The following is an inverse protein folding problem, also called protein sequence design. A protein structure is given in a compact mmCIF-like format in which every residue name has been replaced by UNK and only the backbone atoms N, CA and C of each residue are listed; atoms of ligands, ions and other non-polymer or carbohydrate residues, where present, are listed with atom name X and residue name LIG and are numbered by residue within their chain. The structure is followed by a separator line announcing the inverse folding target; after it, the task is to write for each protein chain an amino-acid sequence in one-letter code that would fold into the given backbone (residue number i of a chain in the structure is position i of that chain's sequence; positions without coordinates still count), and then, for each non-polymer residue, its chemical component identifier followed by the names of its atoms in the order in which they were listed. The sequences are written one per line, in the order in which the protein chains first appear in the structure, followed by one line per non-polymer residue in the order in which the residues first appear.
data_IF_483536945047
#
_entry.id   IF_483536945047
#
_cell.length_a   1.000
_cell.length_b   1.000
_cell.length_c   1.000
_cell.angle_alpha   90.00
_cell.angle_beta   90.00
_cell.angle_gamma   90.00
#
_symmetry.space_group_name_H-M   'P 1'
#
loop_
_entity.id
_entity.type
_entity.pdbx_description
1 polymer ?
#
# COMPACT_ATOMS: atom_id res chain seq x y z
N UNK A 1 -18.58 31.70 2.41
CA UNK A 1 -17.01 31.21 2.87
C UNK A 1 -16.56 30.99 1.26
N UNK A 2 -15.73 30.84 0.74
CA UNK A 2 -14.46 30.57 -0.22
C UNK A 2 -15.42 28.93 -0.90
N UNK A 3 -15.73 28.91 -1.89
CA UNK A 3 -15.88 27.44 -2.15
C UNK A 3 -14.64 26.28 -2.06
N UNK A 4 -14.56 25.24 -1.78
CA UNK A 4 -13.23 24.77 -1.63
C UNK A 4 -13.05 24.40 -3.20
N UNK A 5 -11.22 24.08 -2.84
CA UNK A 5 -10.21 23.88 -4.43
C UNK A 5 -10.83 22.45 -4.13
N UNK A 6 -11.23 21.79 -5.10
CA UNK A 6 -11.04 20.48 -5.72
C UNK A 6 -10.34 20.14 -6.33
N UNK A 7 -9.31 19.22 -6.20
CA UNK A 7 -7.74 18.58 -6.33
C UNK A 7 -8.15 17.18 -6.60
N UNK A 8 -7.75 16.97 -8.12
CA UNK A 8 -8.44 15.71 -8.97
C UNK A 8 -7.04 14.49 -8.40
N UNK A 9 -6.89 13.86 -7.84
CA UNK A 9 -5.96 13.00 -8.04
C UNK A 9 -6.38 11.52 -8.99
N UNK A 10 -5.89 11.86 -10.22
CA UNK A 10 -5.22 10.50 -11.30
C UNK A 10 -4.96 9.09 -10.55
N UNK A 11 -4.79 8.71 -10.42
CA UNK A 11 -3.49 7.61 -10.23
C UNK A 11 -3.31 5.95 -9.41
N UNK A 12 -2.65 5.76 -8.97
CA UNK A 12 -2.66 4.40 -8.37
C UNK A 12 -2.87 4.76 -6.96
N UNK A 13 -2.80 3.64 -5.86
CA UNK A 13 -2.99 4.17 -4.60
C UNK A 13 -1.55 4.48 -4.18
N UNK A 14 -0.36 4.19 -4.63
CA UNK A 14 0.47 4.94 -4.52
C UNK A 14 0.64 5.98 -5.00
N UNK A 15 0.45 6.20 -5.97
CA UNK A 15 0.31 8.08 -6.26
C UNK A 15 -0.73 8.85 -5.09
N UNK A 16 -1.76 8.16 -4.88
CA UNK A 16 -2.82 9.11 -3.37
C UNK A 16 -1.80 8.85 -2.27
N UNK A 17 -1.11 8.11 -2.10
CA UNK A 17 -0.04 7.89 -1.16
C UNK A 17 0.84 9.08 -0.81
N UNK A 18 1.39 9.36 -1.95
CA UNK A 18 2.15 10.09 -2.33
C UNK A 18 1.64 11.41 -2.14
N UNK A 19 0.18 11.95 -2.70
CA UNK A 19 -0.26 13.48 -2.27
C UNK A 19 -0.74 13.52 -0.77
N UNK A 20 -1.15 12.16 -0.12
CA UNK A 20 -1.22 12.35 0.89
C UNK A 20 0.06 12.56 2.09
N UNK A 21 1.44 12.11 1.57
CA UNK A 21 2.26 12.58 2.24
C UNK A 21 2.75 14.14 2.18
N UNK A 22 2.44 14.48 0.90
CA UNK A 22 2.50 15.41 0.76
C UNK A 22 1.80 16.82 1.91
N UNK A 23 0.27 16.41 1.81
CA UNK A 23 -1.05 16.63 2.39
C UNK A 23 -0.45 17.25 3.65
N UNK A 24 -0.09 15.44 4.57
CA UNK A 24 0.31 15.61 5.73
C UNK A 24 1.53 16.71 6.23
N UNK A 25 2.48 16.88 5.19
CA UNK A 25 3.73 17.67 5.59
C UNK A 25 3.71 18.88 5.34
N UNK A 26 2.45 19.25 4.16
CA UNK A 26 2.48 20.86 4.25
C UNK A 26 1.33 21.41 5.07
N UNK A 27 0.38 20.79 5.47
CA UNK A 27 -0.54 20.90 6.88
C UNK A 27 0.28 20.76 8.30
N UNK A 28 1.04 20.05 8.49
CA UNK A 28 1.10 20.19 10.18
C UNK A 28 1.62 20.30 11.05
N UNK A 29 2.12 22.35 9.87
CA UNK A 29 2.08 23.18 10.94
C UNK A 29 1.26 24.89 10.46
N UNK A 30 0.22 24.40 9.89
CA UNK A 30 -1.03 25.28 9.31
C UNK A 30 -1.93 25.24 10.56
N UNK A 31 -2.91 26.23 10.51
CA UNK A 31 -4.23 26.11 11.29
C UNK A 31 -5.21 24.68 10.47
N UNK A 32 -6.21 24.90 11.51
CA UNK A 32 -7.29 23.70 10.78
C UNK A 32 -8.21 23.98 9.89
N UNK A 33 -8.32 25.43 9.37
CA UNK A 33 -8.95 26.02 8.45
C UNK A 33 -8.60 25.68 6.93
N UNK A 34 -7.56 25.76 6.47
CA UNK A 34 -7.05 24.79 5.19
C UNK A 34 -7.43 23.38 5.24
N UNK A 35 -7.92 22.63 6.28
CA UNK A 35 -8.48 21.42 5.83
C UNK A 35 -9.98 21.26 5.36
N UNK A 36 -10.70 22.77 5.70
CA UNK A 36 -11.82 22.78 5.56
C UNK A 36 -11.76 23.22 3.79
N UNK A 37 -10.79 23.84 3.19
CA UNK A 37 -10.67 24.60 2.08
C UNK A 37 -10.31 23.71 0.89
N UNK A 38 -9.81 22.24 0.89
CA UNK A 38 -9.70 21.61 0.25
C UNK A 38 -10.46 20.01 -0.18
N UNK A 39 -10.55 19.46 -1.13
CA UNK A 39 -11.12 18.48 -1.77
C UNK A 39 -10.93 17.51 -2.39
N UNK A 40 -10.07 16.19 -1.98
CA UNK A 40 -9.44 15.73 -2.84
C UNK A 40 -10.53 14.98 -3.69
N UNK A 41 -10.17 14.29 -5.10
CA UNK A 41 -11.40 13.47 -5.87
C UNK A 41 -10.59 12.48 -6.24
N UNK A 42 -10.58 11.04 -5.50
CA UNK A 42 -9.88 10.09 -6.06
C UNK A 42 -10.58 9.80 -7.94
N UNK A 43 -9.46 9.05 -8.70
CA UNK A 43 -9.80 9.10 -9.62
C UNK A 43 -9.15 7.54 -9.95
N UNK A 44 -9.08 6.25 -10.18
CA UNK A 44 -8.61 4.99 -9.55
C UNK A 44 -8.30 4.69 -10.71
N UNK A 45 -6.24 4.36 -10.83
CA UNK A 45 -5.82 3.65 -11.93
C UNK A 45 -5.43 2.39 -11.36
N UNK A 46 -5.82 1.35 -12.02
CA UNK A 46 -5.37 0.04 -11.60
C UNK A 46 -6.27 -0.13 -10.11
N UNK A 47 -5.82 -1.24 -9.36
CA UNK A 47 -6.15 -2.26 -8.21
C UNK A 47 -5.64 -0.51 -7.14
N UNK A 48 -7.36 -0.29 -6.56
CA UNK A 48 -6.91 0.81 -5.76
C UNK A 48 -8.22 0.61 -4.26
N UNK A 49 -7.61 0.11 -3.55
CA UNK A 49 -8.02 -0.31 -2.35
C UNK A 49 -9.30 0.57 -1.61
N UNK A 50 -8.78 1.95 -1.50
CA UNK A 50 -9.55 2.98 -1.07
C UNK A 50 -10.84 3.66 -1.81
N UNK A 51 -10.24 3.59 -3.56
CA UNK A 51 -11.45 3.50 -4.19
C UNK A 51 -12.47 2.36 -4.14
N UNK A 52 -11.94 1.01 -4.24
CA UNK A 52 -13.37 0.26 -3.81
C UNK A 52 -13.62 0.53 -2.25
N UNK A 53 -13.31 1.28 -1.00
CA UNK A 53 -13.94 1.55 -0.25
C UNK A 53 -15.34 2.82 -0.75
N UNK A 54 -14.61 3.66 -1.33
CA UNK A 54 -15.25 4.72 -2.03
C UNK A 54 -16.69 4.27 -2.98
N UNK A 55 -16.66 3.16 -3.19
CA UNK A 55 -17.65 2.89 -4.06
C UNK A 55 -18.56 2.07 -2.85
N UNK A 56 -18.43 1.54 -2.20
CA UNK A 56 -19.13 0.46 -1.46
C UNK A 56 -20.07 1.89 -0.46
N UNK A 57 -19.56 3.05 -0.37
CA UNK A 57 -20.32 4.35 -0.28
C UNK A 57 -20.66 4.81 -0.68
N UNK A 58 -20.41 4.77 -2.03
CA UNK A 58 -21.18 5.80 -3.78
C UNK A 58 -21.11 4.67 -4.78
N UNK A 59 -22.73 4.36 -5.22
CA UNK A 59 -22.98 3.61 -5.67
C UNK A 59 -22.88 4.40 -7.19
N UNK A 60 -23.16 5.78 -7.29
CA UNK A 60 -23.12 7.09 -8.50
C UNK A 60 -21.38 6.71 -8.78
N UNK A 61 -20.03 7.01 -7.94
CA UNK A 61 -19.22 6.62 -8.10
C UNK A 61 -18.43 5.17 -8.25
N UNK A 62 -18.79 4.17 -7.80
CA UNK A 62 -18.45 2.89 -8.09
C UNK A 62 -19.03 2.71 -9.65
N UNK A 63 -20.22 3.33 -10.19
CA UNK A 63 -20.61 3.23 -11.46
C UNK A 63 -19.39 3.51 -12.76
N UNK A 64 -18.99 4.76 -11.78
CA UNK A 64 -17.89 5.52 -12.74
C UNK A 64 -16.72 5.08 -12.78
N UNK A 65 -16.35 4.43 -11.71
CA UNK A 65 -14.49 4.36 -11.52
C UNK A 65 -14.36 2.88 -11.46
N UNK A 66 -15.35 2.01 -11.09
CA UNK A 66 -15.11 0.37 -10.31
C UNK A 66 -15.91 -0.13 -11.38
N UNK A 67 -16.56 -0.08 -12.75
CA UNK A 67 -17.40 -0.62 -13.43
C UNK A 67 -16.40 -1.49 -14.70
N UNK A 68 -16.65 -2.25 -15.31
CA UNK A 68 -15.96 -3.63 -16.29
C UNK A 68 -14.90 -2.90 -17.04
N UNK A 69 -15.57 -1.73 -17.67
CA UNK A 69 -14.91 -0.72 -18.81
C UNK A 69 -13.65 0.04 -18.52
N UNK A 70 -14.05 0.60 -17.18
CA UNK A 70 -12.75 1.54 -16.63
C UNK A 70 -11.65 1.02 -16.22
N UNK A 71 -12.25 -0.49 -15.19
CA UNK A 71 -11.23 -1.45 -15.04
C UNK A 71 -10.76 -1.75 -16.31
N UNK A 72 -10.93 -2.77 -17.13
CA UNK A 72 -10.48 -2.86 -18.34
C UNK A 72 -9.73 -1.96 -19.00
N UNK A 73 -9.89 -0.88 -19.63
CA UNK A 73 -9.04 0.11 -19.75
C UNK A 73 -7.65 0.35 -19.05
N UNK A 74 -8.12 0.41 -18.07
CA UNK A 74 -6.58 0.88 -16.61
C UNK A 74 -6.21 -0.32 -16.35
N UNK A 75 -6.22 -1.65 -17.12
CA UNK A 75 -5.59 -2.77 -16.31
C UNK A 75 -4.36 -2.91 -17.56
N UNK A 76 -4.54 -2.28 -18.64
CA UNK A 76 -3.61 -2.66 -19.59
C UNK A 76 -2.85 -1.26 -19.47
N UNK A 77 -1.41 -1.51 -20.11
CA UNK A 77 -0.09 -1.05 -20.41
C UNK A 77 -0.70 -0.09 -21.55
N UNK A 78 -0.91 -0.94 -23.00
CA UNK A 78 -0.70 -0.33 -24.01
C UNK A 78 -2.40 0.68 -24.25
N UNK A 79 -2.17 1.94 -24.86
CA UNK A 79 -3.43 2.64 -25.33
C UNK A 79 -4.18 1.99 -26.11
N UNK A 80 -5.49 1.82 -25.54
CA UNK A 80 -6.93 1.32 -26.70
C UNK A 80 -6.73 2.28 -27.65
N UNK A 81 -6.97 0.91 -28.94
CA UNK A 81 -6.67 1.27 -30.28
C UNK A 81 -7.84 1.99 -30.72
N UNK A 82 -9.47 2.28 -30.12
CA UNK A 82 -10.35 3.03 -30.46
C UNK A 82 -10.44 3.61 -28.99
N UNK A 83 -11.32 5.06 -29.05
CA UNK A 83 -11.59 5.15 -28.19
C UNK A 83 -13.10 5.08 -27.65
N UNK A 84 -13.27 3.81 -26.68
CA UNK A 84 -14.60 3.75 -26.13
C UNK A 84 -15.38 3.88 -24.55
N UNK A 85 -14.46 4.36 -23.91
CA UNK A 85 -14.66 5.14 -22.81
C UNK A 85 -14.71 6.77 -22.99
N UNK A 86 -16.17 7.69 -22.42
CA UNK A 86 -15.60 8.58 -22.47
C UNK A 86 -14.84 9.14 -20.67
N UNK A 87 -13.53 8.79 -20.70
CA UNK A 87 -13.36 9.55 -19.20
C UNK A 87 -13.04 10.89 -19.17
N UNK A 88 -12.92 11.68 -20.48
CA UNK A 88 -13.02 13.26 -19.93
C UNK A 88 -14.09 13.22 -19.18
N UNK A 89 -15.15 13.14 -19.80
CA UNK A 89 -17.05 13.21 -18.91
C UNK A 89 -16.74 12.47 -17.69
N UNK A 90 -16.89 11.45 -17.63
CA UNK A 90 -16.71 10.59 -16.27
C UNK A 90 -16.17 11.53 -15.38
N UNK A 91 -14.82 12.28 -15.23
CA UNK A 91 -14.35 12.87 -14.89
C UNK A 91 -14.97 14.39 -14.57
N UNK A 92 -15.39 15.07 -15.71
CA UNK A 92 -16.14 16.33 -15.38
C UNK A 92 -17.11 16.17 -14.42
N UNK A 93 -17.81 14.48 -15.19
CA UNK A 93 -19.11 14.98 -13.89
C UNK A 93 -18.66 14.89 -12.57
N UNK A 94 -17.82 14.22 -12.43
CA UNK A 94 -17.31 13.79 -11.18
C UNK A 94 -17.10 15.23 -10.20
N UNK A 95 -16.26 15.99 -11.30
CA UNK A 95 -15.64 16.90 -10.59
C UNK A 95 -17.07 18.19 -10.37
N UNK A 96 -17.72 18.05 -11.16
CA UNK A 96 -19.51 18.78 -10.94
C UNK A 96 -20.04 18.07 -9.82
N UNK A 97 -20.34 16.82 -9.81
CA UNK A 97 -20.90 16.37 -9.18
C UNK A 97 -20.83 16.21 -7.77
N UNK A 98 -19.75 15.71 -7.46
CA UNK A 98 -18.98 15.14 -6.08
C UNK A 98 -19.29 16.76 -4.84
N UNK A 99 -20.31 16.56 -4.37
CA UNK A 99 -20.89 17.62 -3.12
C UNK A 99 -20.47 17.02 -1.62
N UNK A 100 -20.42 15.72 -1.55
CA UNK A 100 -20.49 15.94 0.06
C UNK A 100 -18.87 15.11 0.23
N UNK A 101 -18.51 15.31 1.13
CA UNK A 101 -17.23 15.34 2.12
C UNK A 101 -17.05 13.72 3.03
N UNK A 102 -16.48 13.47 2.49
CA UNK A 102 -16.12 11.77 3.17
C UNK A 102 -14.68 12.28 4.11
N UNK A 103 -14.60 11.68 5.27
CA UNK A 103 -13.17 12.01 6.17
C UNK A 103 -12.70 10.69 5.83
N UNK A 104 -11.40 10.35 5.08
CA UNK A 104 -11.09 9.20 5.14
C UNK A 104 -10.13 9.77 6.43
N UNK A 105 -9.80 8.37 6.89
CA UNK A 105 -8.95 9.02 8.56
C UNK A 105 -7.17 8.17 8.11
N UNK A 106 -6.00 8.53 8.61
CA UNK A 106 -5.27 8.81 8.26
C UNK A 106 -4.72 8.28 9.53
N UNK A 107 -4.00 6.95 8.79
CA UNK A 107 -2.66 6.43 10.04
C UNK A 107 -1.64 6.49 9.84
N UNK A 108 -0.88 5.70 11.10
CA UNK A 108 0.76 6.77 10.89
C UNK A 108 1.52 4.46 10.71
N UNK A 109 2.81 4.68 9.75
CA UNK A 109 3.92 3.77 9.88
C UNK A 109 5.01 3.95 10.10
N UNK A 110 5.41 3.46 10.74
CA UNK A 110 6.80 4.13 11.51
C UNK A 110 7.85 2.61 11.10
N UNK A 111 8.49 2.92 10.32
CA UNK A 111 9.52 1.71 9.62
C UNK A 111 10.85 2.21 10.22
N UNK A 112 11.60 1.07 10.77
CA UNK A 112 12.84 1.07 11.36
C UNK A 112 14.09 0.04 10.30
N UNK A 113 14.89 0.34 9.70
CA UNK A 113 15.26 0.32 7.84
C UNK A 113 16.71 0.52 8.67
N UNK A 114 17.40 -0.84 8.31
CA UNK A 114 18.99 -0.64 8.19
C UNK A 114 19.56 0.46 7.04
N UNK A 115 20.49 1.31 6.98
CA UNK A 115 21.56 2.23 6.53
C UNK A 115 22.11 0.99 5.61
N UNK A 116 22.20 1.54 3.63
CA UNK A 116 22.99 0.84 3.07
C UNK A 116 24.47 0.81 3.04
N UNK A 117 24.99 1.84 4.00
CA UNK A 117 26.31 2.20 3.54
C UNK A 117 26.82 1.81 5.28
N UNK A 118 26.27 1.87 6.12
CA UNK A 118 26.45 1.37 7.54
C UNK A 118 26.11 0.11 7.61
N UNK A 119 26.85 -0.93 8.69
CA UNK A 119 25.91 -2.12 9.25
C UNK A 119 25.08 -1.86 10.30
N UNK A 120 25.77 -0.67 10.96
CA UNK A 120 25.36 -0.80 12.85
C UNK A 120 24.05 0.09 12.63
N UNK A 121 23.89 1.52 11.92
CA UNK A 121 23.14 2.32 11.97
C UNK A 121 21.97 2.24 11.34
N UNK A 122 21.03 2.26 12.34
CA UNK A 122 19.28 2.19 11.58
C UNK A 122 18.78 3.38 11.71
N UNK A 123 17.38 3.68 10.54
CA UNK A 123 17.11 4.96 10.56
C UNK A 123 15.51 4.38 10.86
N UNK A 124 14.77 5.68 11.28
CA UNK A 124 13.09 5.78 11.01
C UNK A 124 12.58 6.41 10.21
N UNK A 125 11.67 5.60 9.53
CA UNK A 125 10.41 6.71 8.64
C UNK A 125 9.12 6.60 9.17
N UNK A 126 8.34 7.81 9.39
CA UNK A 126 7.31 7.31 9.66
C UNK A 126 6.15 8.17 7.91
N UNK A 127 5.29 7.51 8.07
CA UNK A 127 5.05 7.17 6.81
C UNK A 127 3.30 7.49 7.13
N UNK A 128 2.35 8.53 6.62
CA UNK A 128 1.27 8.30 6.52
C UNK A 128 0.35 7.44 5.54
N UNK A 129 -0.47 6.59 5.83
CA UNK A 129 -1.28 5.52 5.32
C UNK A 129 -2.83 5.90 5.36
N UNK A 130 -4.02 5.29 4.30
CA UNK A 130 -5.07 5.31 4.38
C UNK A 130 -5.75 3.88 3.81
N UNK A 131 -4.63 3.62 3.16
CA UNK A 131 -5.49 2.07 2.53
C UNK A 131 -4.99 0.95 3.23
N UNK A 132 -3.65 0.41 2.55
CA UNK A 132 -3.32 -0.80 3.50
C UNK A 132 -1.54 -1.07 3.38
N UNK A 133 -1.47 -1.69 4.51
CA UNK A 133 0.28 -2.27 5.34
C UNK A 133 0.48 -3.88 4.30
N UNK A 134 0.80 -3.89 3.59
CA UNK A 134 1.04 -5.52 3.58
C UNK A 134 2.33 -6.11 3.58
N UNK A 135 3.12 -7.81 4.24
CA UNK A 135 3.96 -8.07 4.37
C UNK A 135 3.60 -9.27 3.88
N UNK A 136 4.79 -10.13 3.52
CA UNK A 136 4.57 -11.79 2.94
C UNK A 136 4.76 -11.78 0.92
N UNK A 137 3.45 -12.58 0.69
CA UNK A 137 3.04 -12.60 -1.05
C UNK A 137 2.38 -10.95 -1.39
N UNK A 138 3.22 -10.39 -1.53
CA UNK A 138 2.85 -9.22 -2.43
C UNK A 138 2.57 -9.46 -3.68
N UNK A 139 1.19 -9.86 -4.04
CA UNK A 139 0.57 -10.15 -5.14
C UNK A 139 0.84 -9.06 -5.76
N UNK A 140 2.15 -8.52 -7.15
CA UNK A 140 2.38 -8.43 -7.97
C UNK A 140 1.51 -8.00 -8.96
N UNK A 141 0.28 -7.60 -9.63
CA UNK A 141 -0.50 -8.14 -10.28
C UNK A 141 0.12 -8.60 -11.67
N UNK A 142 0.21 -9.73 -12.02
CA UNK A 142 0.34 -10.58 -12.72
C UNK A 142 -0.60 -10.93 -13.24
N UNK A 143 -0.96 -10.35 -14.80
CA UNK A 143 -2.37 -11.03 -15.39
C UNK A 143 -1.63 -13.04 -15.41
N UNK A 144 -2.38 -13.91 -15.75
CA UNK A 144 -2.72 -15.45 -16.04
C UNK A 144 -2.37 -15.76 -16.95
N UNK A 145 -0.93 -15.26 -17.55
CA UNK A 145 -0.51 -15.42 -19.47
C UNK A 145 0.54 -16.08 -18.87
N UNK A 146 0.58 -17.79 -19.57
CA UNK A 146 1.84 -17.63 -19.81
C UNK A 146 2.46 -17.06 -20.32
N UNK A 147 3.76 -16.56 -20.68
CA UNK A 147 5.21 -16.99 -21.50
C UNK A 147 6.21 -16.54 -20.89
N UNK A 148 7.68 -17.47 -20.97
CA UNK A 148 8.90 -17.21 -20.65
C UNK A 148 9.60 -17.11 -21.70
N UNK A 149 10.24 -15.74 -21.53
CA UNK A 149 11.64 -14.97 -22.40
C UNK A 149 12.13 -13.92 -21.44
N UNK A 150 13.38 -13.72 -21.96
CA UNK A 150 14.50 -13.02 -21.31
C UNK A 150 14.24 -11.41 -20.54
N UNK A 151 14.84 -11.01 -19.37
CA UNK A 151 14.60 -9.93 -18.99
C UNK A 151 15.45 -8.77 -19.64
N UNK A 152 15.34 -7.51 -19.86
CA UNK A 152 16.10 -6.62 -19.52
C UNK A 152 15.13 -5.40 -18.64
N UNK A 153 16.52 -4.60 -17.57
CA UNK A 153 15.97 -3.40 -16.87
C UNK A 153 15.51 -2.53 -17.41
N UNK A 154 13.96 -1.87 -17.52
CA UNK A 154 13.89 -0.79 -17.56
C UNK A 154 14.06 0.65 -16.65
N UNK A 155 15.64 0.94 -16.53
CA UNK A 155 15.31 2.59 -16.20
C UNK A 155 14.48 2.76 -16.43
N UNK A 156 13.98 3.87 -15.54
CA UNK A 156 12.63 5.24 -15.35
C UNK A 156 13.59 6.29 -15.68
N UNK A 157 14.20 6.63 -16.71
CA UNK A 157 14.23 7.96 -16.53
C UNK A 157 13.16 8.98 -16.71
N UNK A 158 13.56 10.31 -15.69
CA UNK A 158 12.26 11.20 -16.02
C UNK A 158 12.86 12.17 -16.77
N UNK A 159 12.32 12.63 -17.53
CA UNK A 159 12.46 14.00 -18.74
C UNK A 159 12.26 15.52 -17.82
N UNK A 160 13.22 15.90 -17.05
CA UNK A 160 13.21 17.42 -16.68
C UNK A 160 13.22 17.91 -17.95
N UNK A 161 11.95 19.06 -17.52
CA UNK A 161 11.61 20.22 -18.31
C UNK A 161 12.75 21.40 -17.95
N UNK A 162 13.40 22.04 -18.71
CA UNK A 162 13.73 23.61 -18.88
C UNK A 162 14.07 24.26 -19.78
N UNK A 163 13.56 25.35 -19.87
CA UNK A 163 13.25 26.30 -21.31
C UNK A 163 14.63 26.83 -21.65
N UNK A 164 14.69 27.23 -22.96
CA UNK A 164 15.52 27.87 -23.63
C UNK A 164 16.00 29.00 -23.58
N UNK A 165 16.97 29.18 -23.66
CA UNK A 165 17.82 30.85 -24.05
C UNK A 165 18.50 30.43 -25.18
N UNK A 166 18.17 31.51 -26.15
CA UNK A 166 18.79 32.02 -27.24
C UNK A 166 19.42 33.29 -26.93
N UNK A 167 21.24 32.93 -28.27
CA UNK A 167 22.31 33.66 -28.02
C UNK A 167 23.17 33.25 -28.32
N UNK A 168 23.99 33.20 -29.57
CA UNK A 168 25.35 33.15 -29.89
C UNK A 168 25.94 34.36 -30.32
N UNK A 169 27.15 34.93 -30.68
CA UNK A 169 28.30 33.50 -31.23
C UNK A 169 29.60 34.16 -31.05
N UNK A 170 30.73 33.16 -31.32
CA UNK A 170 31.96 33.04 -31.85
C UNK A 170 33.66 32.71 -31.32
N UNK A 171 33.99 32.08 -32.46
CA UNK A 171 34.96 31.50 -32.44
C UNK A 171 35.33 30.17 -32.77
N UNK A 172 35.72 30.12 -33.64
CA UNK A 172 36.65 28.86 -34.32
C UNK A 172 37.63 28.09 -34.09
N UNK A 173 38.22 27.10 -34.07
CA UNK A 173 39.05 26.16 -34.13
C UNK A 173 39.54 24.86 -33.49
N UNK A 174 39.81 23.62 -34.89
CA UNK A 174 40.15 22.45 -35.08
C UNK A 174 41.14 21.96 -33.88
N UNK A 175 40.85 20.55 -34.07
CA UNK A 175 41.66 19.24 -33.61
C UNK A 175 41.75 18.43 -32.50
N UNK A 176 41.59 17.50 -32.39
CA UNK A 176 41.70 16.17 -32.54
C UNK A 176 42.17 15.04 -31.73
N UNK A 177 42.31 13.85 -32.00
CA UNK A 177 42.40 12.67 -31.09
C UNK A 177 41.53 12.01 -30.09
N UNK A 178 41.34 10.77 -30.36
CA UNK A 178 40.92 9.51 -29.94
C UNK A 178 42.51 8.91 -29.20
N UNK A 179 43.09 7.56 -28.30
CA UNK A 179 42.18 6.59 -28.10
C UNK A 179 43.13 6.44 -26.40
N UNK A 180 42.52 5.16 -25.87
CA UNK A 180 42.34 4.09 -26.66
C UNK A 180 41.60 3.40 -24.99
N UNK A 181 40.47 1.84 -25.26
CA UNK A 181 40.13 0.73 -24.17
C UNK A 181 41.44 -0.01 -23.59
N UNK A 182 41.08 -0.97 -22.65
CA UNK A 182 41.85 -2.09 -22.53
C UNK A 182 41.84 -2.43 -20.98
N UNK A 183 42.14 -3.23 -20.32
CA UNK A 183 41.31 -4.93 -21.18
C UNK A 183 40.73 -5.57 -19.38
N UNK A 184 40.20 -6.65 -19.81
CA UNK A 184 39.36 -7.87 -19.40
C UNK A 184 40.56 -8.89 -18.40
N UNK A 185 40.63 -9.28 -17.40
CA UNK A 185 41.10 -10.40 -16.81
C UNK A 185 40.08 -11.08 -15.88
N UNK A 186 40.03 -12.36 -16.69
CA UNK A 186 39.39 -13.87 -15.97
C UNK A 186 40.31 -14.64 -15.32
N UNK A 187 39.93 -15.01 -13.52
CA UNK A 187 40.04 -15.95 -13.26
C UNK A 187 39.38 -16.85 -12.05
N UNK A 188 38.66 -17.54 -12.82
CA UNK A 188 38.23 -18.76 -11.46
C UNK A 188 37.29 -18.65 -10.25
N UNK A 189 36.35 -19.27 -10.50
CA UNK A 189 35.44 -20.34 -9.07
C UNK A 189 35.45 -19.94 -7.63
N UNK A 190 34.87 -19.35 -6.83
CA UNK A 190 34.32 -20.27 -5.52
C UNK A 190 33.07 -20.03 -5.47
N UNK A 191 33.03 -21.34 -5.78
CA UNK A 191 30.87 -21.65 -5.67
C UNK A 191 30.65 -21.12 -4.31
N UNK A 192 30.07 -20.34 -3.86
CA UNK A 192 29.36 -20.24 -2.98
C UNK A 192 27.62 -19.74 -3.13
N UNK A 193 27.15 -20.66 -3.07
CA UNK A 193 25.26 -20.62 -3.47
C UNK A 193 25.25 -18.83 -2.71
N UNK A 194 24.70 -17.90 -4.00
CA UNK A 194 23.62 -17.22 -3.10
C UNK A 194 21.87 -17.92 -3.07
N UNK A 195 21.62 -17.77 -2.39
CA UNK A 195 20.42 -18.53 -1.75
C UNK A 195 19.16 -17.62 -3.35
N UNK A 196 19.39 -18.09 -4.43
CA UNK A 196 18.50 -17.68 -5.10
C UNK A 196 16.90 -18.30 -4.81
N UNK A 197 16.27 -17.88 -4.26
CA UNK A 197 15.04 -18.37 -3.82
C UNK A 197 14.31 -18.39 -4.89
N UNK A 198 14.06 -19.84 -4.72
CA UNK A 198 13.40 -20.89 -5.52
C UNK A 198 11.94 -20.22 -5.32
N UNK A 199 11.46 -20.68 -6.83
CA UNK A 199 9.90 -19.91 -6.84
C UNK A 199 9.21 -20.95 -6.17
N UNK A 200 8.97 -21.25 -4.99
CA UNK A 200 8.01 -21.67 -4.03
C UNK A 200 7.53 -20.77 -2.65
N UNK A 201 6.72 -20.87 -2.96
CA UNK A 201 5.71 -19.72 -1.83
C UNK A 201 6.32 -20.20 -0.29
N UNK A 202 7.13 -19.19 0.43
CA UNK A 202 7.98 -19.46 1.59
C UNK A 202 7.26 -18.56 1.92
N UNK A 203 6.62 -19.69 3.42
CA UNK A 203 6.18 -18.32 4.35
C UNK A 203 6.88 -17.80 5.31
N UNK A 204 6.44 -16.39 5.91
CA UNK A 204 7.69 -15.85 6.68
C UNK A 204 7.43 -15.81 7.87
N UNK A 205 8.19 -16.14 8.52
CA UNK A 205 8.60 -16.32 10.56
C UNK A 205 8.06 -14.70 10.76
N UNK A 206 6.77 -14.25 11.62
CA UNK A 206 6.58 -13.26 11.97
C UNK A 206 6.31 -13.23 13.32
N UNK A 207 6.86 -12.51 14.19
CA UNK A 207 6.21 -11.65 15.54
C UNK A 207 5.74 -10.35 15.06
N UNK A 208 4.22 -10.84 15.58
CA UNK A 208 2.90 -9.56 15.70
C UNK A 208 2.77 -9.41 17.03
N UNK A 209 2.99 -7.97 17.84
CA UNK A 209 2.48 -7.94 18.64
C UNK A 209 1.39 -6.46 18.44
N UNK A 210 0.41 -6.41 18.94
CA UNK A 210 -0.64 -5.88 18.46
C UNK A 210 -1.75 -5.75 20.01
N UNK A 211 -2.20 -4.12 20.14
CA UNK A 211 -3.12 -3.55 20.78
C UNK A 211 -4.36 -3.27 20.62
N UNK A 212 -5.88 -3.61 20.88
CA UNK A 212 -7.07 -3.57 20.78
C UNK A 212 -7.42 -2.48 21.22
N UNK A 213 -8.41 -1.59 20.57
CA UNK A 213 -8.93 -0.72 21.09
C UNK A 213 -10.07 -1.03 22.07
N UNK A 214 -9.71 -0.05 23.29
CA UNK A 214 -10.86 -0.02 24.22
C UNK A 214 -11.98 -0.03 24.18
N UNK A 215 -13.02 -0.63 23.85
CA UNK A 215 -14.49 -0.50 23.20
C UNK A 215 -14.80 0.28 24.53
N UNK A 216 -15.43 1.61 25.28
CA UNK A 216 -15.50 2.22 26.15
C UNK A 216 -16.60 1.86 26.24
N UNK A 217 -17.26 0.75 26.80
CA UNK A 217 -18.41 0.22 27.47
C UNK A 217 -18.27 0.66 28.93
N UNK A 218 -19.65 1.24 29.18
CA UNK A 218 -20.09 2.13 30.51
C UNK A 218 -19.13 1.96 31.68
N UNK A 219 -18.65 2.92 32.08
CA UNK A 219 -18.48 2.74 33.71
C UNK A 219 -18.95 1.46 34.07
N UNK A 220 -17.89 0.42 35.37
CA UNK A 220 -18.10 0.05 36.77
C UNK A 220 -16.53 0.86 37.54
N UNK A 221 -17.21 1.37 37.99
CA UNK A 221 -15.74 2.36 39.05
C UNK A 221 -15.08 1.77 39.57
N UNK A 222 -13.58 1.33 39.88
CA UNK A 222 -12.84 0.77 40.65
C UNK A 222 -11.99 -0.43 40.24
N UNK A 223 -11.73 -0.43 39.05
CA UNK A 223 -10.04 -0.86 39.05
C UNK A 223 -9.08 -0.22 38.20
N UNK A 224 -7.87 0.41 39.11
CA UNK A 224 -6.92 0.62 38.01
C UNK A 224 -5.94 -0.60 36.84
N UNK A 225 -6.57 -0.60 35.68
CA UNK A 225 -5.87 -1.55 35.36
C UNK A 225 -5.73 -0.90 33.92
N UNK A 226 -4.38 -1.58 33.66
CA UNK A 226 -3.45 -1.09 32.37
C UNK A 226 -3.86 -0.93 31.19
N UNK A 227 -2.95 -0.24 30.79
CA UNK A 227 -2.69 0.15 28.98
C UNK A 227 -3.03 -0.90 28.62
N UNK A 228 -4.42 -1.10 27.34
CA UNK A 228 -5.04 -2.07 26.76
C UNK A 228 -4.36 -3.20 26.54
N UNK A 229 -5.09 -4.39 26.63
CA UNK A 229 -4.20 -5.79 26.75
C UNK A 229 -3.09 -6.00 25.43
N UNK A 230 -2.31 -6.42 25.38
CA UNK A 230 -1.13 -6.32 24.63
C UNK A 230 -1.34 -7.95 24.27
N UNK A 231 -1.64 -8.37 23.08
CA UNK A 231 -1.78 -9.76 22.54
C UNK A 231 -0.64 -9.77 21.15
N UNK A 232 -0.37 -10.93 21.12
CA UNK A 232 0.98 -11.62 20.62
C UNK A 232 0.69 -12.66 19.63
N UNK A 233 0.73 -12.59 17.71
CA UNK A 233 0.63 -13.68 17.23
C UNK A 233 2.21 -14.02 16.86
N UNK A 234 2.54 -15.54 16.78
CA UNK A 234 4.15 -15.56 16.41
C UNK A 234 3.89 -17.06 15.61
N UNK A 235 3.53 -16.84 13.70
CA UNK A 235 3.63 -17.80 13.05
C UNK A 235 4.46 -17.67 12.01
N UNK A 236 4.76 -18.72 11.39
CA UNK A 236 4.84 -18.77 9.70
C UNK A 236 3.41 -18.17 8.89
N UNK A 237 3.84 -16.92 8.36
CA UNK A 237 2.44 -16.40 7.40
C UNK A 237 2.67 -16.43 5.76
N UNK A 238 1.55 -16.90 5.74
CA UNK A 238 1.98 -16.66 3.88
C UNK A 238 1.71 -15.53 3.46
N UNK A 239 1.10 -14.38 3.70
CA UNK A 239 0.80 -12.45 4.34
C UNK A 239 0.15 -12.54 5.19
N UNK A 240 0.46 -10.98 5.59
CA UNK A 240 0.24 -10.48 6.59
C UNK A 240 -0.36 -8.90 5.70
N UNK A 241 -1.79 -8.73 5.86
CA UNK A 241 -2.32 -7.14 5.74
C UNK A 241 -2.94 -6.75 6.49
N UNK A 242 -2.60 -5.34 6.93
CA UNK A 242 -3.24 -4.19 7.32
C UNK A 242 -4.17 -3.54 6.96
N UNK A 243 -5.49 -3.53 6.75
CA UNK A 243 -6.75 -2.25 6.62
C UNK A 243 -6.48 -1.09 7.47
N UNK A 244 -6.69 0.34 6.91
CA UNK A 244 -7.17 1.61 7.38
C UNK A 244 -8.34 1.69 7.25
N UNK A 245 -9.01 0.76 6.23
CA UNK A 245 -10.47 1.20 5.65
C UNK A 245 -11.40 0.34 6.70
N UNK A 246 -12.29 0.91 7.17
CA UNK A 246 -13.57 0.42 7.55
C UNK A 246 -13.94 -0.36 7.04
N UNK A 247 -14.25 -1.67 8.01
CA UNK A 247 -15.08 -2.77 7.45
C UNK A 247 -16.64 -2.48 7.46
N UNK A 248 -17.04 -2.53 5.95
CA UNK A 248 -18.87 -1.73 5.76
C UNK A 248 -19.79 -2.64 6.56
N UNK A 249 -19.68 -2.94 8.12
CA UNK A 249 -20.66 -3.71 8.75
C UNK A 249 -20.76 -2.84 10.07
N UNK A 250 -20.39 -2.15 10.82
CA UNK A 250 -20.55 -1.38 12.37
C UNK A 250 -21.17 -0.24 12.16
N UNK A 251 -22.59 0.03 12.31
CA UNK A 251 -22.81 1.17 12.56
C UNK A 251 -22.48 1.91 13.70
N UNK A 252 -21.65 2.26 14.39
CA UNK A 252 -21.29 3.22 15.37
C UNK A 252 -19.76 4.29 14.57
N UNK A 253 -20.24 5.60 13.94
CA UNK A 253 -19.00 6.09 13.45
C UNK A 253 -17.82 6.23 14.31
N UNK A 254 -17.91 5.93 15.25
CA UNK A 254 -16.61 6.19 16.24
C UNK A 254 -15.78 5.63 16.69
N UNK A 255 -16.25 4.04 17.10
CA UNK A 255 -15.33 3.12 17.03
C UNK A 255 -14.74 2.72 16.22
N UNK A 256 -14.87 3.02 14.59
CA UNK A 256 -14.15 2.69 13.46
C UNK A 256 -13.48 3.87 12.85
N UNK A 257 -13.31 5.24 13.61
CA UNK A 257 -11.86 5.88 13.78
C UNK A 257 -11.10 6.08 14.34
N UNK A 258 -11.06 4.88 15.03
CA UNK A 258 -9.37 4.76 15.77
C UNK A 258 -8.91 3.10 15.91
N UNK A 259 -9.21 2.42 14.53
CA UNK A 259 -9.11 0.93 14.61
C UNK A 259 -8.49 0.81 13.18
N UNK A 260 -7.73 -0.10 13.23
CA UNK A 260 -7.25 -1.20 11.82
C UNK A 260 -7.87 -2.44 11.97
N UNK A 261 -7.74 -3.10 10.84
CA UNK A 261 -8.25 -4.55 10.71
C UNK A 261 -6.86 -5.32 10.30
N UNK A 262 -6.76 -6.42 10.75
CA UNK A 262 -5.88 -7.13 10.01
C UNK A 262 -6.01 -8.35 9.63
N UNK A 263 -5.50 -9.03 8.26
CA UNK A 263 -5.79 -10.26 7.73
C UNK A 263 -4.17 -10.64 7.57
N UNK A 264 -4.57 -12.32 8.24
CA UNK A 264 -3.21 -13.01 8.67
C UNK A 264 -3.78 -14.09 7.32
N UNK A 265 -2.75 -14.52 6.84
CA UNK A 265 -2.75 -16.22 5.51
C UNK A 265 -1.57 -16.66 6.43
N UNK A 266 -2.58 -18.13 6.85
CA UNK A 266 -1.04 -18.94 7.28
C UNK A 266 -0.86 -20.22 6.63
N UNK A 267 0.22 -20.25 6.47
CA UNK A 267 0.95 -21.71 5.81
C UNK A 267 0.22 -23.24 6.81
N UNK A 268 -0.62 -23.45 5.91
CA UNK A 268 -1.38 -24.83 7.19
C UNK A 268 -0.21 -26.25 7.18
N UNK A 269 0.57 -26.50 8.22
CA UNK A 269 1.76 -27.52 7.71
C UNK A 269 0.67 -28.54 7.79
N UNK A 270 0.04 -29.45 7.13
CA UNK A 270 -0.38 -30.67 6.64
C UNK A 270 0.10 -31.50 7.49
N UNK A 271 -0.54 -31.94 9.01
CA UNK A 271 -0.18 -33.07 9.83
C UNK A 271 -0.23 -34.57 8.83
N UNK A 272 0.38 -34.59 8.51
CA UNK A 272 0.96 -36.23 7.33
C UNK A 272 0.37 -37.09 8.66
N UNK A 273 -0.75 -37.34 8.55
CA UNK A 273 -1.70 -38.78 9.14
C UNK A 273 -0.75 -39.80 8.57
N UNK A 274 0.24 -40.35 9.38
CA UNK A 274 0.73 -41.47 9.05
C UNK A 274 0.19 -42.52 8.96
N UNK A 275 -0.39 -42.37 7.80
CA UNK A 275 -1.07 -43.72 7.20
C UNK A 275 -0.23 -44.48 6.35
N UNK A 276 -0.50 -45.79 7.74
CA UNK A 276 0.03 -46.96 7.40
C UNK A 276 -0.75 -47.96 6.49
N UNK A 277 -1.58 -47.29 5.91
CA UNK A 277 -2.50 -48.14 4.75
C UNK A 277 -2.56 -47.68 3.31
N UNK A 278 -2.11 -48.56 2.56
CA UNK A 278 -2.26 -49.05 1.09
C UNK A 278 -2.56 -47.51 -0.17
N UNK A 279 -1.75 -47.12 -0.77
CA UNK A 279 -1.50 -47.46 -2.04
C UNK A 279 -3.27 -47.03 -3.09
N UNK A 280 -2.99 -45.54 -2.85
CA UNK A 280 -3.72 -44.81 -3.99
C UNK A 280 -2.73 -44.03 -4.31
N UNK A 281 -2.91 -43.47 -5.59
CA UNK A 281 -2.29 -42.42 -6.46
C UNK A 281 -2.80 -40.98 -6.16
N UNK A 282 -1.48 -40.24 -5.42
CA UNK A 282 -2.21 -38.79 -4.87
C UNK A 282 -2.85 -38.11 -5.97
N UNK A 283 -4.12 -37.38 -5.64
CA UNK A 283 -4.62 -36.48 -6.76
C UNK A 283 -4.37 -35.45 -5.40
N UNK A 284 -3.82 -34.03 -6.45
CA UNK A 284 -3.34 -33.10 -5.96
C UNK A 284 -4.36 -31.99 -5.15
N UNK A 285 -3.76 -32.33 -3.84
CA UNK A 285 -4.97 -32.22 -2.52
C UNK A 285 -4.73 -30.38 -2.39
N UNK A 286 -5.65 -29.65 -2.90
CA UNK A 286 -5.50 -28.23 -2.95
C UNK A 286 -5.02 -27.84 -1.19
N UNK A 287 -3.96 -26.52 -1.26
CA UNK A 287 -3.46 -26.34 0.24
C UNK A 287 -4.56 -25.49 0.96
N UNK A 288 -5.27 -25.79 1.42
CA UNK A 288 -6.21 -25.03 2.59
C UNK A 288 -5.47 -23.94 3.35
N UNK A 289 -5.48 -22.46 2.94
CA UNK A 289 -4.59 -21.61 3.45
C UNK A 289 -5.74 -21.26 4.18
N UNK A 290 -5.81 -21.28 5.65
CA UNK A 290 -6.12 -20.52 6.40
C UNK A 290 -6.49 -19.28 7.03
N UNK A 291 -7.30 -18.01 6.44
CA UNK A 291 -7.28 -16.93 6.58
C UNK A 291 -7.94 -16.38 7.99
N UNK A 292 -7.48 -15.59 8.53
CA UNK A 292 -7.80 -15.20 9.62
C UNK A 292 -8.12 -13.60 9.95
N UNK A 293 -9.25 -12.70 10.31
CA UNK A 293 -9.19 -11.61 10.46
C UNK A 293 -9.37 -11.20 11.66
N UNK A 294 -8.56 -9.71 12.03
CA UNK A 294 -9.03 -9.56 13.46
C UNK A 294 -8.83 -8.16 13.50
N UNK A 295 -10.36 -7.15 13.91
CA UNK A 295 -10.59 -6.07 13.88
C UNK A 295 -10.21 -5.30 14.97
N UNK A 296 -10.39 -3.89 15.12
CA UNK A 296 -10.72 -3.26 16.28
C UNK A 296 -8.86 -3.03 16.79
N UNK A 297 -8.25 -3.24 16.08
CA UNK A 297 -6.49 -2.93 16.27
C UNK A 297 -5.93 -1.68 16.39
N UNK A 298 -5.85 -0.85 17.29
CA UNK A 298 -5.34 0.45 17.57
C UNK A 298 -3.82 0.73 17.08
N UNK A 299 -3.26 -0.38 17.99
CA UNK A 299 -1.55 -0.13 17.67
C UNK A 299 -0.89 -1.85 17.05
N UNK A 300 -0.16 -1.65 15.92
CA UNK A 300 0.68 -3.39 16.34
C UNK A 300 1.89 -2.50 15.85
N UNK A 301 2.66 -3.93 16.26
CA UNK A 301 4.54 -3.93 15.91
C UNK A 301 4.05 -5.42 15.19
N UNK A 302 5.10 -5.60 13.91
CA UNK A 302 5.78 -6.42 13.75
C UNK A 302 7.28 -6.81 12.85
N UNK A 303 7.89 -7.86 13.29
CA UNK A 303 9.04 -8.17 12.95
C UNK A 303 9.38 -9.57 13.06
N UNK A 304 10.44 -9.40 11.99
CA UNK A 304 10.70 -11.06 11.67
C UNK A 304 11.30 -11.97 13.09
N UNK A 305 11.21 -13.26 12.96
CA UNK A 305 11.08 -14.29 13.74
C UNK A 305 12.60 -14.29 14.14
N UNK A 306 13.59 -14.69 12.90
CA UNK A 306 14.73 -14.56 12.98
C UNK A 306 15.38 -12.70 13.02
N UNK A 307 16.15 -12.35 14.15
CA UNK A 307 16.72 -11.13 14.74
C UNK A 307 17.57 -10.84 13.21
N UNK A 308 18.08 -11.39 11.93
CA UNK A 308 18.81 -10.85 11.40
C UNK A 308 17.99 -10.91 9.60
N UNK A 309 16.54 -10.88 9.84
CA UNK A 309 15.75 -11.31 8.68
C UNK A 309 15.29 -10.09 8.13
N UNK A 310 15.10 -9.14 7.42
CA UNK A 310 15.01 -8.47 7.05
C UNK A 310 13.21 -8.48 6.37
N UNK A 311 12.49 -7.16 6.38
CA UNK A 311 10.87 -7.51 5.87
C UNK A 311 11.11 -6.71 4.22
N UNK A 312 10.63 -7.03 3.38
CA UNK A 312 10.13 -6.32 2.53
C UNK A 312 8.12 -5.90 3.03
N UNK A 313 8.01 -4.16 2.99
CA UNK A 313 6.65 -3.82 3.28
C UNK A 313 5.96 -3.09 2.60
N UNK A 314 4.91 -3.56 2.22
CA UNK A 314 4.09 -2.51 0.86
C UNK A 314 3.22 -1.30 2.47
N UNK A 315 3.59 -0.33 1.58
CA UNK A 315 2.77 1.08 2.22
C UNK A 315 1.52 0.98 1.13
N UNK A 316 0.57 1.42 1.07
CA UNK A 316 -0.39 2.17 0.41
C UNK A 316 0.14 1.91 -1.19
N UNK A 317 0.74 0.69 -1.67
CA UNK A 317 1.28 -0.03 -2.78
C UNK A 317 2.58 0.49 -2.97
N UNK A 318 3.38 1.04 -2.16
CA UNK A 318 5.05 1.71 -2.32
C UNK A 318 5.72 0.54 -1.65
N UNK A 319 6.59 -0.25 -2.24
CA UNK A 319 7.26 -0.90 -1.14
C UNK A 319 8.65 -0.74 -0.80
N UNK A 320 9.13 -1.24 0.74
CA UNK A 320 10.13 -0.40 1.36
C UNK A 320 10.57 -1.88 1.58
N UNK A 321 12.05 -1.61 1.78
CA UNK A 321 12.73 -2.77 1.77
C UNK A 321 13.56 -2.74 3.02
N UNK A 322 14.63 -3.84 3.28
CA UNK A 322 15.48 -3.69 4.53
C UNK A 322 15.12 -3.24 5.84
N UNK A 323 13.96 -3.74 6.08
CA UNK A 323 12.72 -3.22 7.29
C UNK A 323 13.15 -4.19 8.48
N UNK A 324 13.84 -3.69 9.62
CA UNK A 324 13.84 -4.81 10.21
C UNK A 324 12.42 -5.29 11.41
N UNK A 325 11.83 -3.92 11.17
CA UNK A 325 10.52 -4.03 12.57
C UNK A 325 9.76 -2.68 11.92
N UNK A 326 8.29 -2.79 11.94
CA UNK A 326 7.65 -2.21 11.67
C UNK A 326 6.34 -1.65 12.63
N UNK A 327 5.74 -0.36 12.99
CA UNK A 327 4.92 -0.18 13.97
C UNK A 327 3.62 0.48 13.57
N UNK A 328 2.66 -0.11 13.23
CA UNK A 328 1.50 0.67 13.02
C UNK A 328 0.28 0.98 14.03
N UNK A 329 -0.29 2.44 13.95
CA UNK A 329 -0.80 3.60 14.47
C UNK A 329 -2.12 3.78 14.28
N UNK A 330 -3.35 3.32 14.57
CA UNK A 330 -4.49 4.06 13.58
C UNK A 330 -4.87 5.01 13.52
N UNK A 331 -3.98 6.80 13.83
CA UNK A 331 -3.77 7.71 13.68
C UNK A 331 -2.77 8.09 13.90
N UNK A 332 -2.48 9.28 12.66
CA UNK A 332 -2.07 10.19 12.22
C UNK A 332 -1.72 11.09 14.13
N UNK A 333 -0.03 11.84 13.90
CA UNK A 333 0.21 12.06 15.37
C UNK A 333 -0.75 13.48 15.34
N UNK A 334 -0.47 13.84 14.04
CA UNK A 334 -0.69 15.57 13.93
C UNK A 334 -2.28 16.26 14.36
N UNK A 335 -2.60 16.81 14.11
CA UNK A 335 -3.76 17.92 13.84
C UNK A 335 -4.38 17.03 12.65
N UNK A 336 -3.63 16.75 12.20
CA UNK A 336 -4.03 16.13 10.36
C UNK A 336 -5.28 15.02 10.71
N UNK A 337 -5.71 14.51 11.14
CA UNK A 337 -6.64 13.15 11.49
C UNK A 337 -7.10 12.54 10.25
N UNK A 338 -7.90 13.33 9.44
CA UNK A 338 -8.67 13.10 8.16
C UNK A 338 -7.88 13.53 6.51
N UNK A 339 -8.33 13.15 5.75
CA UNK A 339 -8.11 13.65 4.01
C UNK A 339 -9.14 13.72 3.75
N UNK A 340 -9.75 15.24 3.52
CA UNK A 340 -10.89 15.20 3.10
C UNK A 340 -11.48 14.60 1.33
N UNK A 341 -11.94 14.01 0.80
CA UNK A 341 -12.59 12.90 -0.35
C UNK A 341 -14.16 13.10 -0.53
N UNK A 342 -14.30 13.26 -1.90
CA UNK A 342 -15.65 14.07 -2.21
C UNK A 342 -15.95 12.87 -3.03
N UNK A 343 -17.32 12.81 -2.43
CA UNK A 343 -18.39 11.67 -2.55
C UNK A 343 -19.40 12.61 -3.72
N UNK A 344 -19.97 11.94 -4.43
CA UNK A 344 -21.34 12.31 -5.32
C UNK A 344 -22.38 12.44 -3.96
N UNK A 345 -22.37 11.54 -3.50
CA UNK A 345 -23.31 11.26 -2.14
C UNK A 345 -23.05 9.52 -1.38
N UNK A 346 -23.51 9.41 -0.12
CA UNK A 346 -23.98 8.21 0.14
C UNK A 346 -24.85 7.35 -0.09
N UNK A 347 -24.90 6.06 0.06
CA UNK A 347 -25.77 4.92 -0.70
C UNK A 347 -26.64 5.44 0.28
N UNK A 348 -27.89 5.14 -0.10
CA UNK A 348 -28.83 5.16 0.48
C UNK A 348 -29.57 3.98 1.31
N UNK A 349 -29.11 4.16 2.99
CA UNK A 349 -29.78 2.66 4.10
C UNK A 349 -31.18 2.18 3.28
N UNK A 350 -31.09 1.02 3.02
CA UNK A 350 -32.54 0.38 2.93
C UNK A 350 -33.44 0.78 4.33
N UNK A 351 -34.56 1.37 4.15
CA UNK A 351 -35.20 2.11 5.27
C UNK A 351 -35.93 0.77 5.86
#
# INVERSE_FOLDING_TARGET
MPRAVKVVAVGSQSYLGAILQFFVTQLANKTSDWLNHMRFLVVPLGSHPVAKHLGALDNRYSSSFLDGAWRDLFSRSEPPQTDQLDVAGRISQYISGASVTHQLPIAEAMLTCKHRTREEDSYQKFIPFIGVVKVGLIESGSSPTGDQEEGVGVNLAVPSTSPPSHGSPTGMIKEAATPPSSPSMGSVLTAQGSPSMSHGVDAIGLQVDYWLASLAEKRREGERRDTGCKNTLKSAFRSLQVSRLPGGGSSDPQAQVSTMAMTVVTKEKNKKVPTIFLGKKPKEKDVDSKSQVIEGISRLICSAKQHQTFLKVSIDGVEWNDVKFFQLAAQWPTHVKYLPVGLFGYNKTPS
#
